data_IF_168395000273
#
_entry.id   IF_168395000273
#
_cell.length_a   1.000
_cell.length_b   1.000
_cell.length_c   1.000
_cell.angle_alpha   90.00
_cell.angle_beta   90.00
_cell.angle_gamma   90.00
#
_symmetry.space_group_name_H-M   'P 1'
#
loop_
_entity.id
_entity.type
_entity.pdbx_description
1 polymer ?
#
# COMPACT_ATOMS: atom_id res chain seq x y z
N UNK A 1 42.64 39.78 8.52
CA UNK A 1 41.26 39.50 7.81
C UNK A 1 40.53 38.04 8.15
N UNK A 2 39.51 37.58 8.93
CA UNK A 2 39.53 36.50 9.27
C UNK A 2 39.38 35.65 8.17
N UNK A 3 39.54 34.36 7.76
CA UNK A 3 38.56 33.01 8.02
C UNK A 3 39.07 31.86 8.41
N UNK A 4 38.15 31.26 9.73
CA UNK A 4 38.57 30.04 10.58
C UNK A 4 38.70 28.64 9.84
N UNK A 5 39.29 27.95 9.91
CA UNK A 5 39.42 26.42 9.15
C UNK A 5 38.05 25.83 10.68
N UNK A 6 36.67 26.55 9.91
CA UNK A 6 35.85 25.31 10.39
C UNK A 6 35.81 23.90 9.79
N UNK A 7 36.15 22.80 10.74
CA UNK A 7 35.80 21.22 10.57
C UNK A 7 34.87 20.88 9.88
N UNK A 8 34.56 20.43 8.78
CA UNK A 8 32.86 19.65 7.87
C UNK A 8 32.43 18.93 9.61
N UNK A 9 31.37 19.22 10.20
CA UNK A 9 30.71 18.97 11.07
C UNK A 9 29.93 17.25 10.28
N UNK A 10 29.48 16.69 10.64
CA UNK A 10 29.07 15.56 9.67
C UNK A 10 27.76 15.67 10.92
N UNK A 11 27.29 16.45 10.74
CA UNK A 11 25.96 16.55 10.85
C UNK A 11 25.14 16.51 9.66
N UNK A 12 23.95 15.17 9.53
CA UNK A 12 22.88 14.74 9.48
C UNK A 12 22.73 14.39 7.94
N UNK A 13 23.33 13.22 7.19
CA UNK A 13 22.76 12.70 5.67
C UNK A 13 21.98 11.82 6.35
N UNK A 14 21.24 12.08 6.64
CA UNK A 14 19.50 12.02 6.81
C UNK A 14 19.96 10.99 5.70
N UNK A 15 20.41 9.30 6.36
CA UNK A 15 19.75 8.31 5.20
C UNK A 15 18.33 8.78 5.18
N UNK A 16 18.24 9.01 3.95
CA UNK A 16 16.44 9.14 3.25
C UNK A 16 16.05 7.48 2.70
N UNK A 17 15.79 6.88 4.03
CA UNK A 17 15.41 5.37 4.35
C UNK A 17 14.74 5.32 2.85
N UNK A 18 15.08 5.00 1.93
CA UNK A 18 14.45 4.63 0.88
C UNK A 18 13.03 3.98 1.53
N UNK A 19 12.13 4.20 2.01
CA UNK A 19 11.13 3.38 2.66
C UNK A 19 10.31 3.04 1.19
N UNK A 20 11.11 1.85 0.83
CA UNK A 20 10.51 1.04 0.14
C UNK A 20 8.83 0.65 0.06
N UNK A 21 8.11 1.26 -0.07
CA UNK A 21 6.40 1.20 0.45
C UNK A 21 6.43 0.05 -0.37
N UNK A 22 6.42 -0.97 0.38
CA UNK A 22 6.10 -2.61 0.16
C UNK A 22 4.89 -2.50 0.45
N UNK A 23 4.23 -2.98 -1.75
CA UNK A 23 3.24 -2.57 -1.34
C UNK A 23 2.22 -4.04 -0.52
N UNK A 24 0.82 -3.46 -0.03
CA UNK A 24 0.24 -3.99 1.06
C UNK A 24 -0.31 -5.52 0.41
N UNK A 25 -0.20 -6.50 1.25
CA UNK A 25 -1.06 -7.71 0.88
C UNK A 25 -2.04 -7.85 0.11
N UNK A 26 -3.25 -7.13 0.05
CA UNK A 26 -3.90 -6.76 -0.38
C UNK A 26 -3.77 -6.22 -1.82
N UNK A 27 -2.62 -5.37 -2.04
CA UNK A 27 -2.51 -4.72 -3.30
C UNK A 27 -2.21 -5.72 -4.08
N UNK A 28 -1.27 -6.82 -3.32
CA UNK A 28 -0.30 -7.83 -4.14
C UNK A 28 -1.58 -9.20 -4.89
N UNK A 29 -2.04 -8.85 -3.89
CA UNK A 29 -3.30 -9.98 -3.81
C UNK A 29 -4.38 -9.67 -5.45
N UNK A 30 -4.71 -8.58 -5.16
CA UNK A 30 -5.65 -7.68 -6.19
C UNK A 30 -4.69 -7.93 -7.91
N UNK A 31 -3.57 -7.47 -7.78
CA UNK A 31 -2.74 -7.72 -8.98
C UNK A 31 -2.32 -8.76 -9.37
N UNK A 32 -2.16 -9.84 -8.72
CA UNK A 32 -2.08 -11.29 -8.70
C UNK A 32 -3.89 -11.63 -9.66
N UNK A 33 -4.97 -11.33 -8.98
CA UNK A 33 -6.48 -11.30 -9.35
C UNK A 33 -6.30 -11.42 -11.02
N UNK A 34 -6.26 -9.74 -11.24
CA UNK A 34 -6.35 -8.90 -12.56
C UNK A 34 -5.40 -9.65 -13.66
N UNK A 35 -3.73 -10.19 -12.99
CA UNK A 35 -3.30 -11.18 -13.89
C UNK A 35 -3.33 -12.41 -14.44
N UNK A 36 -4.10 -12.97 -13.57
CA UNK A 36 -4.95 -13.93 -13.47
C UNK A 36 -6.00 -14.12 -14.63
N UNK A 37 -6.64 -12.95 -14.56
CA UNK A 37 -8.08 -12.75 -15.45
C UNK A 37 -7.31 -12.41 -17.22
N UNK A 38 -6.57 -11.59 -16.77
CA UNK A 38 -6.11 -11.59 -18.11
C UNK A 38 -4.98 -12.68 -18.85
N UNK A 39 -4.90 -13.62 -18.17
CA UNK A 39 -3.77 -14.55 -19.07
C UNK A 39 -5.41 -15.74 -19.15
N UNK A 40 -6.27 -15.85 -18.58
CA UNK A 40 -7.95 -16.62 -18.78
C UNK A 40 -8.11 -15.89 -19.85
N UNK A 41 -8.45 -14.59 -20.29
CA UNK A 41 -8.91 -13.97 -21.75
C UNK A 41 -8.00 -14.37 -22.60
N UNK A 42 -6.88 -14.37 -22.73
CA UNK A 42 -5.69 -14.72 -23.68
C UNK A 42 -5.71 -16.72 -24.57
N UNK A 43 -6.44 -17.11 -23.20
CA UNK A 43 -6.90 -18.91 -23.04
C UNK A 43 -7.71 -19.13 -24.05
N UNK A 44 -7.96 -20.16 -24.63
CA UNK A 44 -8.77 -20.85 -25.54
C UNK A 44 -9.62 -21.33 -24.09
N UNK A 45 -11.13 -21.65 -24.81
CA UNK A 45 -11.69 -22.21 -23.77
C UNK A 45 -11.58 -23.54 -23.24
N UNK A 46 -11.96 -23.75 -21.83
CA UNK A 46 -11.24 -24.82 -21.66
C UNK A 46 -11.24 -25.22 -19.89
N UNK A 47 -10.29 -26.04 -19.75
CA UNK A 47 -10.26 -26.19 -18.18
C UNK A 47 -8.94 -25.44 -17.44
N UNK A 48 -8.36 -25.19 -18.43
CA UNK A 48 -7.13 -24.15 -18.17
C UNK A 48 -7.31 -23.08 -17.99
N UNK A 49 -8.61 -22.44 -18.78
CA UNK A 49 -8.93 -20.90 -18.52
C UNK A 49 -9.98 -21.18 -17.49
N UNK A 50 -10.67 -22.30 -17.24
CA UNK A 50 -11.47 -22.10 -15.82
C UNK A 50 -10.46 -21.88 -14.92
N UNK A 51 -9.64 -23.13 -15.05
CA UNK A 51 -8.26 -22.69 -13.21
C UNK A 51 -8.11 -21.25 -13.49
N UNK A 52 -7.46 -20.63 -14.27
CA UNK A 52 -7.15 -19.19 -14.45
C UNK A 52 -8.30 -18.24 -13.76
N UNK A 53 -9.54 -18.64 -14.24
CA UNK A 53 -10.64 -18.00 -13.64
C UNK A 53 -10.31 -18.09 -12.42
N UNK A 54 -10.77 -19.47 -11.93
CA UNK A 54 -11.02 -19.86 -10.82
C UNK A 54 -9.91 -19.16 -9.63
N UNK A 55 -8.36 -19.70 -10.52
CA UNK A 55 -7.35 -18.53 -9.20
C UNK A 55 -7.41 -17.41 -9.32
N UNK A 56 -7.96 -16.16 -10.12
CA UNK A 56 -8.57 -15.27 -9.89
C UNK A 56 -9.22 -14.66 -8.94
N UNK A 57 -10.69 -15.91 -8.92
CA UNK A 57 -11.73 -15.38 -7.78
C UNK A 57 -11.21 -15.35 -6.39
N UNK A 58 -10.18 -17.13 -6.24
CA UNK A 58 -9.72 -16.85 -5.10
C UNK A 58 -8.60 -15.81 -4.45
N UNK A 59 -8.40 -15.19 -5.28
CA UNK A 59 -7.22 -14.00 -5.32
C UNK A 59 -7.86 -12.97 -4.79
N UNK A 60 -8.89 -12.24 -5.76
CA UNK A 60 -9.56 -11.69 -5.16
C UNK A 60 -10.54 -11.47 -3.93
N UNK A 61 -11.43 -12.75 -3.82
CA UNK A 61 -12.00 -12.81 -2.71
C UNK A 61 -10.47 -12.78 -1.34
N UNK A 62 -9.58 -12.97 -1.10
CA UNK A 62 -8.76 -12.99 -0.60
C UNK A 62 -8.12 -11.46 -0.06
N UNK A 63 -8.00 -10.86 -1.29
CA UNK A 63 -7.84 -9.44 -1.04
C UNK A 63 -9.04 -8.57 -0.63
N UNK A 64 -10.29 -9.16 -0.90
CA UNK A 64 -11.58 -8.20 -0.32
C UNK A 64 -11.38 -8.63 1.44
N UNK A 65 -11.36 -10.11 1.89
CA UNK A 65 -10.81 -10.83 2.79
C UNK A 65 -9.59 -9.64 3.82
N UNK A 66 -8.58 -9.35 3.08
CA UNK A 66 -7.24 -8.88 4.03
C UNK A 66 -7.98 -7.17 3.89
N UNK A 67 -8.76 -6.87 2.97
CA UNK A 67 -9.29 -5.24 3.52
C UNK A 67 -10.43 -5.23 4.11
N UNK A 68 -10.93 -6.02 4.74
CA UNK A 68 -11.61 -6.21 5.18
C UNK A 68 -11.59 -6.41 7.09
N UNK A 69 -10.48 -7.05 7.18
CA UNK A 69 -9.74 -7.28 8.45
C UNK A 69 -8.43 -6.74 8.57
N UNK A 70 -8.42 -5.51 7.92
CA UNK A 70 -7.04 -4.41 7.80
C UNK A 70 -7.80 -3.14 8.59
N UNK A 71 -7.51 -3.27 9.32
CA UNK A 71 -7.94 -1.42 10.43
C UNK A 71 -7.43 -1.05 9.31
N UNK A 72 -8.50 0.12 8.59
CA UNK A 72 -8.67 1.12 8.17
C UNK A 72 -7.86 1.99 8.89
N UNK A 73 -6.57 2.89 8.73
CA UNK A 73 -6.25 3.94 9.46
C UNK A 73 -7.31 4.68 9.43
N UNK A 74 -8.02 4.77 10.40
CA UNK A 74 -8.80 5.61 11.33
C UNK A 74 -8.25 6.96 10.35
N UNK A 75 -9.04 7.88 9.23
CA UNK A 75 -8.79 9.20 9.58
C UNK A 75 -8.79 9.78 10.53
N UNK A 76 -7.16 10.35 11.39
CA UNK A 76 -7.44 11.06 12.89
C UNK A 76 -8.46 12.21 12.64
N UNK A 77 -9.19 12.23 13.02
CA UNK A 77 -10.48 13.68 13.25
C UNK A 77 -9.44 14.45 14.49
N UNK A 78 -8.75 14.94 13.90
CA UNK A 78 -8.00 15.71 14.72
C UNK A 78 -8.86 17.29 14.40
N UNK A 79 -10.15 17.28 15.12
CA UNK A 79 -10.65 18.05 15.38
C UNK A 79 -10.87 18.49 16.76
N UNK A 80 -9.63 19.06 16.86
CA UNK A 80 -9.48 19.80 18.23
C UNK A 80 -10.33 20.70 19.08
N UNK A 81 -10.83 20.74 20.44
CA UNK A 81 -11.62 21.47 21.06
C UNK A 81 -11.75 22.39 21.31
N UNK A 82 -12.59 23.33 21.14
CA UNK A 82 -12.97 24.30 20.99
C UNK A 82 -14.46 24.58 21.33
N UNK A 83 -14.45 24.48 22.78
CA UNK A 83 -15.69 24.58 23.91
C UNK A 83 -15.79 26.09 24.27
N UNK A 84 -16.64 26.85 23.11
CA UNK A 84 -16.80 28.07 23.77
C UNK A 84 -18.40 27.97 24.13
N UNK A 85 -18.70 28.50 25.92
CA UNK A 85 -19.94 28.62 25.66
C UNK A 85 -20.95 29.62 25.82
N UNK A 86 -22.66 29.59 25.61
CA UNK A 86 -23.04 31.06 25.29
C UNK A 86 -23.11 32.08 26.74
N UNK A 87 -22.66 33.13 25.99
CA UNK A 87 -23.29 34.20 27.30
C UNK A 87 -24.66 34.53 26.93
#
# INVERSE_FOLDING_TARGET
MVVGFGAPSPSDQASTSSDSIQPSLGCELNARAIDALRRAREMPSGDKRMAAMRRAAILGNAAEIHAYFSPAKAPKQDHDAAEIPPS
#
